data_IF_722243666732
#
_entry.id   IF_722243666732
#
_cell.length_a   1.000
_cell.length_b   1.000
_cell.length_c   1.000
_cell.angle_alpha   90.00
_cell.angle_beta   90.00
_cell.angle_gamma   90.00
#
_symmetry.space_group_name_H-M   'P 1'
#
loop_
_entity.id
_entity.type
_entity.pdbx_description
1 polymer ?
#
# COMPACT_ATOMS: atom_id res chain seq x y z
N UNK A 1 1.99 -30.91 -3.53
CA UNK A 1 2.53 -31.87 -2.13
C UNK A 1 2.11 -33.19 -3.06
N UNK A 2 0.74 -33.28 -3.74
CA UNK A 2 0.33 -34.48 -4.19
C UNK A 2 1.18 -34.63 -5.41
N UNK A 3 1.29 -34.08 -6.37
CA UNK A 3 1.83 -33.76 -7.67
C UNK A 3 3.27 -33.78 -8.05
N UNK A 4 3.83 -34.00 -6.50
CA UNK A 4 6.01 -33.98 -6.67
C UNK A 4 5.65 -35.44 -5.68
N UNK A 5 5.11 -35.69 -5.06
CA UNK A 5 5.45 -37.36 -4.58
C UNK A 5 4.69 -37.96 -5.50
N UNK A 6 3.64 -38.21 -6.63
CA UNK A 6 2.81 -39.20 -6.99
C UNK A 6 3.12 -38.59 -8.30
N UNK A 7 2.98 -37.74 -8.54
CA UNK A 7 2.96 -37.31 -10.07
C UNK A 7 4.12 -36.98 -10.79
N UNK A 8 4.17 -36.79 -11.72
CA UNK A 8 5.53 -36.27 -12.87
C UNK A 8 6.77 -35.62 -11.93
N UNK A 9 6.21 -34.71 -11.35
CA UNK A 9 7.01 -33.64 -10.33
C UNK A 9 7.47 -32.62 -11.08
N UNK A 10 8.36 -31.97 -10.32
CA UNK A 10 9.75 -30.69 -10.80
C UNK A 10 8.84 -29.88 -11.21
N UNK A 11 7.70 -29.38 -10.01
CA UNK A 11 7.73 -27.54 -9.67
C UNK A 11 9.09 -27.58 -8.57
N UNK A 12 9.17 -28.25 -8.11
CA UNK A 12 10.74 -27.87 -7.07
C UNK A 12 11.75 -27.68 -7.89
N UNK A 13 11.93 -28.61 -9.01
CA UNK A 13 13.08 -28.29 -9.69
C UNK A 13 13.02 -26.98 -10.78
N UNK A 14 11.91 -26.42 -11.61
CA UNK A 14 11.23 -25.45 -12.11
C UNK A 14 11.69 -24.13 -10.89
N UNK A 15 11.02 -24.16 -9.87
CA UNK A 15 10.99 -23.19 -8.96
C UNK A 15 12.30 -22.95 -7.98
N UNK A 16 13.43 -24.00 -7.93
CA UNK A 16 14.79 -23.56 -7.96
C UNK A 16 15.59 -22.97 -8.93
N UNK A 17 15.34 -23.38 -10.27
CA UNK A 17 16.34 -22.98 -11.29
C UNK A 17 15.40 -21.72 -11.64
N UNK A 18 14.06 -21.35 -11.37
CA UNK A 18 13.65 -19.99 -11.24
C UNK A 18 11.90 -19.91 -11.37
N UNK A 19 12.22 -19.26 -9.71
CA UNK A 19 11.05 -18.88 -9.25
C UNK A 19 10.48 -18.43 -9.71
N UNK A 20 10.15 -17.76 -10.83
CA UNK A 20 8.82 -17.17 -11.98
C UNK A 20 8.26 -17.58 -12.81
N UNK A 21 8.94 -19.53 -12.98
CA UNK A 21 8.23 -19.87 -13.82
C UNK A 21 7.38 -21.66 -13.14
N UNK A 22 7.80 -21.74 -11.64
CA UNK A 22 6.80 -22.44 -10.77
C UNK A 22 5.28 -22.37 -11.58
N UNK A 23 4.63 -20.91 -11.19
CA UNK A 23 3.16 -21.04 -11.02
C UNK A 23 2.84 -21.57 -12.58
N UNK A 24 3.52 -21.52 -13.55
CA UNK A 24 3.38 -21.53 -15.01
C UNK A 24 3.52 -23.27 -14.99
N UNK A 25 4.46 -23.83 -14.35
CA UNK A 25 4.98 -25.23 -14.56
C UNK A 25 4.06 -25.88 -13.79
N UNK A 26 3.20 -25.47 -12.41
CA UNK A 26 2.35 -26.10 -11.89
C UNK A 26 1.05 -26.09 -12.62
N UNK A 27 0.44 -25.41 -13.44
CA UNK A 27 -0.68 -25.44 -14.28
C UNK A 27 -0.31 -26.50 -15.33
N UNK A 28 1.12 -26.47 -15.91
CA UNK A 28 1.23 -27.43 -17.00
C UNK A 28 1.06 -29.24 -16.24
N UNK A 29 1.66 -29.35 -14.99
CA UNK A 29 1.91 -30.64 -14.40
C UNK A 29 0.57 -30.81 -14.04
N UNK A 30 -0.56 -29.90 -13.61
CA UNK A 30 -2.41 -30.40 -13.44
C UNK A 30 -2.90 -30.91 -14.79
N UNK A 31 -2.14 -31.38 -15.44
CA UNK A 31 -2.32 -32.49 -16.99
C UNK A 31 -3.67 -32.53 -17.40
N UNK A 32 -4.14 -31.19 -17.34
CA UNK A 32 -5.85 -31.19 -17.91
C UNK A 32 -5.47 -31.19 -19.54
N UNK A 33 -6.44 -30.83 -20.85
CA UNK A 33 -6.08 -30.57 -21.74
C UNK A 33 -5.59 -29.66 -22.55
N UNK A 34 -4.64 -29.88 -23.21
CA UNK A 34 -3.52 -28.26 -23.67
C UNK A 34 -4.43 -27.06 -23.92
N UNK A 35 -5.91 -27.25 -24.68
CA UNK A 35 -6.52 -25.92 -24.61
C UNK A 35 -6.78 -25.31 -23.26
N UNK A 36 -6.85 -25.69 -22.04
CA UNK A 36 -7.26 -25.38 -20.91
C UNK A 36 -5.92 -24.66 -20.21
N UNK A 37 -4.43 -25.37 -20.54
CA UNK A 37 -3.30 -24.88 -20.07
C UNK A 37 -3.02 -23.42 -20.79
N UNK A 38 -3.25 -23.48 -21.63
CA UNK A 38 -3.13 -22.13 -22.48
C UNK A 38 -3.97 -20.97 -22.12
N UNK A 39 -5.17 -21.27 -22.08
CA UNK A 39 -5.80 -20.44 -21.57
C UNK A 39 -5.90 -20.05 -19.79
N UNK A 40 -5.48 -20.72 -19.03
CA UNK A 40 -5.27 -20.56 -17.85
C UNK A 40 -3.90 -19.47 -17.46
N UNK A 41 -2.81 -20.16 -18.40
CA UNK A 41 -1.50 -19.31 -18.09
C UNK A 41 -2.13 -17.82 -18.65
N UNK A 42 -2.52 -17.73 -20.15
CA UNK A 42 -2.90 -16.68 -20.64
C UNK A 42 -3.90 -15.47 -19.29
N UNK A 43 -4.68 -15.94 -18.87
CA UNK A 43 -5.81 -15.31 -17.72
C UNK A 43 -4.69 -15.08 -16.56
N UNK A 44 -3.83 -15.66 -16.30
CA UNK A 44 -2.80 -15.66 -15.42
C UNK A 44 -1.80 -14.35 -15.39
N UNK A 45 -1.42 -14.69 -16.61
CA UNK A 45 -0.61 -13.42 -17.04
C UNK A 45 -1.14 -12.14 -17.02
N UNK A 46 -2.29 -11.84 -17.64
CA UNK A 46 -3.33 -10.68 -17.67
C UNK A 46 -3.59 -10.46 -16.42
N UNK A 47 -4.26 -11.50 -15.15
CA UNK A 47 -3.89 -10.73 -13.58
C UNK A 47 -2.64 -10.45 -13.23
N UNK A 48 -1.40 -10.76 -13.58
CA UNK A 48 -0.59 -10.23 -12.71
C UNK A 48 0.16 -8.72 -13.17
N UNK A 49 -0.23 -9.21 -14.77
CA UNK A 49 0.14 -7.71 -15.23
C UNK A 49 -0.95 -6.24 -14.87
N UNK A 50 -2.23 -6.64 -14.88
CA UNK A 50 -3.42 -5.81 -14.28
C UNK A 50 -3.14 -5.02 -13.06
N UNK A 51 -2.24 -6.71 -12.15
CA UNK A 51 -2.40 -6.20 -10.48
C UNK A 51 -1.30 -5.00 -10.23
N UNK A 52 -0.04 -5.74 -11.36
CA UNK A 52 1.39 -4.85 -11.23
C UNK A 52 0.74 -2.84 -12.05
N UNK A 53 0.02 -3.37 -12.60
CA UNK A 53 -0.13 -1.62 -13.22
C UNK A 53 -0.64 -1.04 -11.95
N UNK A 54 -2.03 -1.82 -11.20
CA UNK A 54 -2.87 -0.98 -10.17
C UNK A 54 -1.85 -0.67 -9.17
N UNK A 55 -0.69 -1.25 -8.44
CA UNK A 55 0.30 -1.33 -7.25
C UNK A 55 0.87 -0.50 -7.66
N UNK A 56 1.32 -0.28 -9.10
CA UNK A 56 2.60 0.72 -9.56
C UNK A 56 2.46 1.97 -9.17
N UNK A 57 0.58 2.50 -9.87
CA UNK A 57 -0.44 3.18 -9.50
C UNK A 57 -0.44 3.67 -8.63
N UNK A 58 -0.71 3.07 -7.69
CA UNK A 58 -0.83 3.61 -6.00
C UNK A 58 0.75 3.62 -5.81
N UNK A 59 1.73 3.17 -6.07
CA UNK A 59 3.22 3.10 -5.46
C UNK A 59 3.56 5.17 -5.62
N UNK A 60 3.31 5.16 -6.77
CA UNK A 60 3.74 6.20 -7.23
C UNK A 60 2.84 7.58 -7.25
N UNK A 61 1.67 7.39 -6.31
CA UNK A 61 0.70 8.40 -5.42
C UNK A 61 1.34 8.89 -4.40
N UNK A 62 1.66 7.69 -3.31
CA UNK A 62 2.14 7.87 -2.56
C UNK A 62 3.66 8.94 -2.73
N UNK A 63 4.27 8.27 -3.43
CA UNK A 63 5.68 8.94 -3.74
C UNK A 63 5.44 10.14 -3.70
N UNK A 64 4.70 10.68 -5.18
CA UNK A 64 4.42 12.09 -5.05
C UNK A 64 3.67 12.78 -4.24
N UNK A 65 3.12 12.67 -3.12
CA UNK A 65 2.13 13.25 -2.06
C UNK A 65 3.35 13.27 -1.11
N UNK A 66 4.30 12.26 -0.69
CA UNK A 66 5.72 12.47 -0.04
C UNK A 66 6.04 13.56 -0.62
N UNK A 67 6.26 14.04 -1.68
CA UNK A 67 7.24 14.99 -2.76
C UNK A 67 6.99 16.33 -2.49
N UNK A 68 5.06 16.07 -2.68
CA UNK A 68 4.56 17.89 -2.89
C UNK A 68 4.21 17.97 -0.95
N UNK A 69 5.04 17.47 0.00
CA UNK A 69 4.66 18.28 1.52
C UNK A 69 3.08 17.97 1.66
N UNK A 70 2.48 16.92 0.91
CA UNK A 70 0.68 16.34 1.40
C UNK A 70 0.05 17.17 0.57
N UNK A 71 0.21 17.77 -0.48
CA UNK A 71 -0.50 18.59 -1.31
C UNK A 71 -1.66 16.90 -2.09
N UNK A 72 -2.71 16.85 -1.64
CA UNK A 72 -3.45 16.24 -1.86
C UNK A 72 -3.71 15.34 -3.57
N UNK A 73 -3.22 16.76 -4.64
CA UNK A 73 -3.35 16.56 -6.08
C UNK A 73 -1.96 16.85 -6.87
N UNK A 74 -1.08 15.90 -6.81
CA UNK A 74 0.08 16.51 -7.37
C UNK A 74 -0.29 15.99 -9.00
N UNK A 75 0.18 16.48 -9.83
CA UNK A 75 0.37 17.14 -10.86
C UNK A 75 0.98 16.06 -11.94
N UNK A 76 -0.39 15.50 -12.61
CA UNK A 76 0.25 14.12 -13.15
C UNK A 76 1.30 14.06 -14.16
N UNK A 77 2.18 14.42 -14.84
CA UNK A 77 3.40 15.12 -15.29
C UNK A 77 4.43 14.58 -14.27
N UNK A 78 4.31 14.67 -12.93
CA UNK A 78 5.25 14.37 -11.95
C UNK A 78 5.49 12.62 -11.63
N UNK A 79 3.59 12.14 -11.95
CA UNK A 79 3.76 11.15 -11.42
C UNK A 79 4.09 10.07 -12.71
N UNK A 80 3.95 10.55 -13.84
CA UNK A 80 4.34 9.89 -15.14
C UNK A 80 6.01 10.03 -15.03
N UNK A 81 6.45 10.85 -14.94
CA UNK A 81 8.33 11.09 -14.64
C UNK A 81 9.24 9.70 -13.60
N UNK A 82 8.15 9.83 -12.19
CA UNK A 82 8.80 8.92 -11.35
C UNK A 82 8.40 7.53 -11.95
N UNK A 83 7.19 6.89 -12.42
CA UNK A 83 6.78 5.69 -12.55
C UNK A 83 7.75 5.48 -13.69
N UNK A 84 8.07 6.21 -14.98
CA UNK A 84 8.97 5.81 -15.60
C UNK A 84 10.43 5.80 -15.39
N UNK A 85 10.66 6.52 -14.63
CA UNK A 85 11.89 6.41 -13.59
C UNK A 85 12.30 4.64 -12.68
N UNK A 86 11.21 4.80 -12.29
CA UNK A 86 11.53 3.83 -11.62
C UNK A 86 11.62 2.30 -12.80
N UNK A 87 10.69 2.18 -13.42
CA UNK A 87 10.85 1.39 -14.34
C UNK A 87 11.67 1.18 -15.32
N UNK A 88 12.30 2.38 -15.56
CA UNK A 88 14.02 2.59 -16.57
C UNK A 88 14.98 1.54 -15.29
N UNK A 89 14.90 2.09 -14.18
CA UNK A 89 15.86 1.11 -13.26
C UNK A 89 15.82 -0.61 -12.93
N UNK A 90 14.30 -0.42 -13.00
CA UNK A 90 14.17 -2.07 -12.84
C UNK A 90 14.16 -2.71 -14.11
N UNK A 91 14.33 -2.24 -15.48
CA UNK A 91 14.73 -2.71 -16.48
C UNK A 91 16.38 -2.94 -16.58
N UNK A 92 17.10 -1.83 -16.41
CA UNK A 92 18.06 -1.60 -16.29
C UNK A 92 19.27 -2.82 -15.59
N UNK A 93 18.14 -3.10 -14.26
CA UNK A 93 18.81 -4.13 -13.36
C UNK A 93 18.59 -5.24 -14.12
N UNK A 94 17.23 -5.59 -14.23
CA UNK A 94 17.12 -7.14 -15.41
C UNK A 94 17.75 -7.42 -16.10
N UNK A 95 18.51 -6.23 -16.97
CA UNK A 95 19.63 -6.77 -17.88
C UNK A 95 21.19 -6.82 -17.33
N UNK A 96 20.94 -6.40 -16.57
CA UNK A 96 22.65 -6.07 -16.09
C UNK A 96 22.90 -7.82 -15.08
N UNK A 97 22.08 -8.14 -14.22
CA UNK A 97 21.87 -8.94 -13.31
C UNK A 97 20.58 -9.85 -12.84
N UNK A 98 19.75 -9.85 -14.07
CA UNK A 98 18.33 -10.76 -13.55
C UNK A 98 17.47 -10.11 -12.38
N UNK A 99 16.70 -11.44 -12.25
CA UNK A 99 15.81 -11.52 -11.14
C UNK A 99 16.69 -11.01 -9.66
N UNK A 100 18.13 -12.00 -9.47
CA UNK A 100 18.78 -11.86 -8.00
C UNK A 100 19.39 -10.79 -7.53
N UNK A 101 19.50 -9.49 -9.13
CA UNK A 101 19.94 -8.50 -8.77
C UNK A 101 18.53 -7.79 -8.39
N UNK A 102 17.64 -7.56 -9.35
CA UNK A 102 16.29 -6.91 -8.22
C UNK A 102 15.65 -7.17 -7.18
N UNK A 103 16.38 -8.35 -6.94
CA UNK A 103 15.29 -9.04 -5.04
C UNK A 103 16.67 -8.18 -4.48
N UNK A 104 18.38 -8.54 -4.70
CA UNK A 104 19.02 -7.77 -3.57
C UNK A 104 19.29 -6.09 -3.57
N UNK A 105 18.73 -5.66 -4.61
CA UNK A 105 18.25 -4.14 -4.53
C UNK A 105 17.10 -3.37 -3.71
N UNK A 106 16.50 -4.83 -3.92
CA UNK A 106 14.85 -4.20 -2.75
C UNK A 106 15.11 -4.54 -1.57
N UNK A 107 15.57 -5.47 -0.81
CA UNK A 107 16.60 -6.25 0.30
C UNK A 107 17.41 -4.65 0.73
N UNK A 108 18.27 -4.61 0.01
CA UNK A 108 19.17 -3.27 0.60
C UNK A 108 18.66 -2.07 0.53
N UNK A 109 17.43 -1.92 -0.11
CA UNK A 109 16.83 -0.27 -0.28
C UNK A 109 15.53 -0.76 1.30
N UNK A 110 14.92 -2.05 1.32
CA UNK A 110 14.22 -2.35 2.16
C UNK A 110 14.39 -1.73 4.02
N UNK A 111 15.65 -2.39 4.05
CA UNK A 111 16.52 -2.65 5.13
C UNK A 111 16.46 -1.48 6.00
N UNK A 112 16.88 -0.23 5.31
CA UNK A 112 17.20 0.92 6.27
C UNK A 112 15.73 1.86 6.29
N UNK A 113 14.95 1.33 5.46
CA UNK A 113 13.26 1.69 5.60
C UNK A 113 12.50 1.34 6.85
N UNK A 114 13.00 -0.16 7.20
CA UNK A 114 12.43 -1.08 7.89
C UNK A 114 12.82 0.15 9.49
N UNK A 115 13.70 0.20 9.72
CA UNK A 115 13.90 1.32 10.81
C UNK A 115 13.12 2.50 11.42
N UNK A 116 12.55 3.44 9.83
CA UNK A 116 11.43 4.13 9.94
C UNK A 116 10.07 3.63 10.66
N UNK A 117 9.94 2.58 9.36
CA UNK A 117 8.78 2.19 10.29
C UNK A 117 8.21 1.11 11.59
N UNK A 118 9.37 0.92 12.22
CA UNK A 118 9.88 0.58 13.53
C UNK A 118 8.93 1.98 14.29
N UNK A 119 9.85 3.23 13.54
CA UNK A 119 9.83 4.56 14.53
C UNK A 119 8.11 4.71 14.17
N UNK A 120 7.47 4.45 13.02
CA UNK A 120 6.10 4.98 12.77
C UNK A 120 5.09 4.01 13.74
N UNK A 121 5.58 2.94 13.91
CA UNK A 121 4.64 1.86 14.61
C UNK A 121 4.87 2.47 16.05
N UNK A 122 5.91 2.60 16.78
CA UNK A 122 6.04 3.47 17.99
C UNK A 122 5.54 4.77 18.61
N UNK A 123 5.47 5.53 17.04
CA UNK A 123 4.79 6.76 17.05
C UNK A 123 3.03 6.63 17.08
N UNK A 124 2.89 5.76 16.38
CA UNK A 124 1.19 5.47 16.40
C UNK A 124 0.75 5.01 17.62
N UNK A 125 1.58 4.73 18.25
CA UNK A 125 1.40 3.19 19.52
C UNK A 125 1.14 4.39 20.70
N UNK A 126 2.21 5.38 20.88
CA UNK A 126 2.45 6.86 21.11
C UNK A 126 0.74 7.53 21.11
N UNK A 127 0.61 7.64 20.08
CA UNK A 127 -0.70 8.86 19.66
C UNK A 127 -1.89 8.22 19.92
N UNK A 128 -2.02 6.62 19.61
CA UNK A 128 -3.59 5.81 20.24
C UNK A 128 -3.73 6.21 21.50
N UNK A 129 -2.12 6.40 22.33
CA UNK A 129 -2.16 6.34 23.96
C UNK A 129 -2.54 7.54 24.26
N UNK A 130 -2.17 8.11 23.74
CA UNK A 130 -2.36 9.56 24.27
C UNK A 130 -3.63 10.54 23.65
N UNK A 131 -4.69 9.81 22.70
CA UNK A 131 -5.73 10.02 22.34
C UNK A 131 -7.10 10.22 23.46
N UNK A 132 -7.51 11.41 23.34
CA UNK A 132 -8.62 11.38 24.84
C UNK A 132 -9.40 10.40 24.58
N UNK A 133 -10.22 9.91 25.54
CA UNK A 133 -11.38 9.10 25.49
C UNK A 133 -12.37 9.58 25.08
N UNK A 134 -12.73 9.39 23.86
CA UNK A 134 -14.81 10.15 23.50
C UNK A 134 -15.24 11.14 24.03
N UNK A 135 -15.88 10.18 25.52
CA UNK A 135 -16.19 11.04 26.73
C UNK A 135 -16.26 12.23 27.13
N UNK A 136 -14.41 11.97 26.74
CA UNK A 136 -13.71 13.59 27.40
C UNK A 136 -14.23 14.99 25.96
N UNK A 137 -13.80 14.13 25.17
CA UNK A 137 -13.85 15.10 23.80
C UNK A 137 -15.58 15.36 23.82
N UNK A 138 -16.55 14.88 23.98
CA UNK A 138 -17.77 15.20 24.17
C UNK A 138 -17.98 16.35 25.34
N UNK A 139 -17.46 16.17 26.33
CA UNK A 139 -17.59 16.83 27.54
C UNK A 139 -17.27 18.04 27.35
N UNK A 140 -15.36 17.90 26.52
CA UNK A 140 -14.74 19.51 26.26
C UNK A 140 -15.88 19.98 25.05
N UNK A 141 -16.49 19.60 24.13
CA UNK A 141 -17.39 20.21 23.26
C UNK A 141 -18.66 20.42 23.74
N UNK A 142 -18.99 20.17 24.41
CA UNK A 142 -20.48 20.05 25.29
C UNK A 142 -20.18 21.26 26.05
N UNK A 143 -19.40 21.59 26.86
CA UNK A 143 -18.90 22.70 27.66
C UNK A 143 -18.25 24.07 27.29
N UNK A 144 -17.66 24.08 25.82
CA UNK A 144 -17.44 24.71 25.02
C UNK A 144 -18.71 25.61 23.88
N UNK A 145 -19.80 24.79 23.84
CA UNK A 145 -21.02 25.26 22.91
C UNK A 145 -21.77 25.49 24.16
N UNK A 146 -21.56 25.35 25.40
CA UNK A 146 -22.07 26.18 26.28
C UNK A 146 -21.76 27.04 26.73
N UNK A 147 -20.43 27.45 26.42
CA UNK A 147 -20.01 28.34 27.04
C UNK A 147 -20.44 29.82 25.53
N UNK A 148 -20.40 28.88 24.43
CA UNK A 148 -20.73 30.12 23.26
C UNK A 148 -21.93 30.57 23.45
N UNK A 149 -23.18 29.40 23.92
CA UNK A 149 -24.22 29.93 23.84
C UNK A 149 -24.48 31.36 25.13
N UNK A 150 -23.95 31.10 26.06
CA UNK A 150 -23.61 32.40 27.47
C UNK A 150 -22.97 33.39 26.50
N UNK A 151 -22.71 33.38 25.84
CA UNK A 151 -21.37 34.78 25.68
C UNK A 151 -22.40 35.08 24.22
N UNK A 152 -23.10 34.16 23.59
CA UNK A 152 -24.06 34.71 22.79
C UNK A 152 -25.46 35.37 23.26
N UNK A 153 -25.98 35.11 24.10
CA UNK A 153 -27.02 35.86 24.76
C UNK A 153 -27.23 37.10 24.84
N UNK A 154 -28.00 37.51 24.05
CA UNK A 154 -28.43 39.39 24.38
C UNK A 154 -28.62 39.41 25.54
N UNK A 155 -28.09 40.70 26.03
CA UNK A 155 -28.11 41.29 27.57
C UNK A 155 -29.68 41.56 27.47
N UNK A 156 -30.66 40.87 27.68
CA UNK A 156 -32.04 40.46 28.18
C UNK A 156 -32.10 41.78 29.54
N UNK A 157 -31.95 43.53 28.77
CA UNK A 157 -32.28 44.14 29.70
C UNK A 157 -33.59 44.05 30.65
N UNK A 158 -33.47 43.34 32.20
CA UNK A 158 -34.00 43.44 33.75
C UNK A 158 -33.96 44.86 33.51
N UNK A 159 -35.26 45.24 33.26
CA UNK A 159 -36.20 46.00 33.33
C UNK A 159 -36.52 45.85 34.73
N UNK A 160 -36.08 45.93 35.77
CA UNK A 160 -36.67 46.22 37.14
C UNK A 160 -38.21 46.73 36.87
N UNK A 161 -39.07 46.02 37.59
CA UNK A 161 -40.63 46.44 37.99
C UNK A 161 -39.86 47.24 39.32
N UNK A 162 -40.64 48.36 38.79
CA UNK A 162 -40.80 49.55 40.28
C UNK A 162 -41.94 50.64 39.53
N UNK A 163 -42.94 50.34 40.43
CA UNK A 163 -44.19 51.10 40.09
C UNK A 163 -44.73 51.37 40.06
#
# INVERSE_FOLDING_TARGET
>A
MFIELFGNGGVVAAANADTTMALFKTIELMNTNSWVVTVMAGICTIMLVTYFVTSADSATLVVCTLISMGDSEPLARYRVFWSVAIGAVASTLLLTGGLAALQTATIVAALPFSFILIMAIYDLFKSLLEEPIPGQLLKAAAVASDAELLTRRPKVAVATVSL
#
